data_IF_806734613796
#
_entry.id   IF_806734613796
#
_cell.length_a   1.000
_cell.length_b   1.000
_cell.length_c   1.000
_cell.angle_alpha   90.00
_cell.angle_beta   90.00
_cell.angle_gamma   90.00
#
_symmetry.space_group_name_H-M   'P 1'
#
loop_
_entity.id
_entity.type
_entity.pdbx_description
1 polymer ?
#
# COMPACT_ATOMS: atom_id res chain seq x y z
N UNK A 1 -9.16 -6.33 4.55
CA UNK A 1 -8.67 -5.42 5.66
C UNK A 1 -7.83 -4.57 4.42
N UNK A 2 -8.54 -3.34 4.25
CA UNK A 2 -7.32 -2.21 3.35
C UNK A 2 -6.53 -1.69 4.12
N UNK A 3 -5.75 -1.06 3.27
CA UNK A 3 -3.81 -0.18 3.93
C UNK A 3 -4.74 1.29 3.44
N UNK A 4 -4.35 1.60 4.68
CA UNK A 4 -4.52 3.36 4.43
C UNK A 4 -3.27 3.99 4.63
N UNK A 5 -3.08 5.41 4.86
CA UNK A 5 -1.75 6.94 4.89
C UNK A 5 -2.51 7.66 5.45
N UNK A 6 -1.82 8.45 6.47
CA UNK A 6 -1.82 9.54 7.56
C UNK A 6 -2.68 10.32 6.39
N UNK A 7 -2.42 10.92 5.14
CA UNK A 7 -3.13 11.45 4.42
C UNK A 7 -4.96 11.28 4.32
N UNK A 8 -5.20 10.27 4.56
CA UNK A 8 -6.57 9.64 4.53
C UNK A 8 -7.53 10.23 5.68
N UNK A 9 -6.75 9.89 7.13
CA UNK A 9 -6.75 10.29 8.47
C UNK A 9 -7.16 12.09 8.13
N UNK A 10 -5.87 12.60 7.86
CA UNK A 10 -6.22 13.97 7.61
C UNK A 10 -7.33 14.48 7.09
N UNK A 11 -7.68 14.17 5.80
CA UNK A 11 -8.73 14.27 4.87
C UNK A 11 -10.01 13.89 5.40
N UNK A 12 -9.83 13.09 6.26
CA UNK A 12 -11.30 13.09 6.84
C UNK A 12 -11.69 13.84 8.29
N UNK A 13 -10.45 14.90 8.36
CA UNK A 13 -10.92 15.55 9.28
C UNK A 13 -9.88 15.30 11.06
N UNK A 14 -9.53 13.82 10.99
CA UNK A 14 -8.94 13.36 11.91
C UNK A 14 -7.45 14.38 12.74
N UNK A 15 -7.53 14.75 13.91
CA UNK A 15 -6.58 16.18 14.30
C UNK A 15 -5.45 14.89 15.64
N UNK A 16 -5.00 15.29 15.46
CA UNK A 16 -3.98 15.03 17.07
C UNK A 16 -3.55 13.24 16.80
N UNK A 17 -3.63 12.63 15.87
CA UNK A 17 -4.21 11.06 15.61
C UNK A 17 -2.59 10.43 16.23
N UNK A 18 -1.49 11.51 15.82
CA UNK A 18 -0.18 10.67 15.73
C UNK A 18 0.14 10.18 16.64
N UNK A 19 0.12 10.00 17.79
CA UNK A 19 0.10 9.04 19.33
C UNK A 19 -0.52 8.39 19.63
N UNK A 20 -1.99 8.20 19.28
CA UNK A 20 -2.63 6.98 18.95
C UNK A 20 -2.68 5.96 17.89
N UNK A 21 -1.96 6.43 16.94
CA UNK A 21 -1.61 5.83 15.92
C UNK A 21 -0.33 4.52 16.16
N UNK A 22 0.29 5.37 17.16
CA UNK A 22 1.88 4.92 17.09
C UNK A 22 0.91 3.95 18.29
N UNK A 23 0.28 4.20 19.40
CA UNK A 23 0.00 3.15 20.22
C UNK A 23 -0.74 1.96 19.40
N UNK A 24 -1.69 1.88 18.92
CA UNK A 24 -1.89 1.16 17.86
C UNK A 24 -1.47 -0.28 17.41
N UNK A 25 -0.08 0.43 16.84
CA UNK A 25 0.87 0.08 16.51
C UNK A 25 1.42 -0.93 17.29
N UNK A 26 1.88 -0.07 18.29
CA UNK A 26 2.45 -0.76 19.48
C UNK A 26 1.38 -2.01 20.16
N UNK A 27 0.32 -1.95 20.17
CA UNK A 27 -0.31 -2.65 20.49
C UNK A 27 -0.79 -3.93 19.24
N UNK A 28 -0.29 -3.91 18.04
CA UNK A 28 -0.60 -4.63 17.32
C UNK A 28 -1.74 -4.92 16.55
N UNK A 29 -2.91 -3.55 16.90
CA UNK A 29 -3.98 -3.34 16.20
C UNK A 29 -3.69 -2.89 14.68
N UNK A 30 -2.63 -2.49 14.32
CA UNK A 30 -2.66 -1.59 13.18
C UNK A 30 -1.09 -2.19 12.82
N UNK A 31 -0.73 -2.45 11.79
CA UNK A 31 0.57 -2.69 11.44
C UNK A 31 1.01 -1.88 10.23
N UNK A 32 2.60 -1.03 10.29
CA UNK A 32 3.19 -0.11 9.87
C UNK A 32 3.89 -0.77 9.06
N UNK A 33 3.98 -0.03 7.79
CA UNK A 33 4.64 -0.65 6.51
C UNK A 33 5.05 0.50 6.23
N UNK A 34 6.61 0.89 6.41
CA UNK A 34 7.47 1.51 6.16
C UNK A 34 8.21 1.86 5.11
N UNK A 35 8.59 2.31 3.91
CA UNK A 35 9.29 2.68 2.78
C UNK A 35 10.33 1.53 2.48
N UNK A 36 10.33 0.89 1.44
CA UNK A 36 11.38 -0.15 1.47
C UNK A 36 11.94 0.49 0.45
N UNK A 37 13.84 0.40 0.57
CA UNK A 37 14.71 1.43 0.03
C UNK A 37 15.33 0.03 0.02
N UNK A 38 16.39 0.33 -1.57
CA UNK A 38 17.66 -0.20 -1.84
C UNK A 38 18.92 0.70 -1.05
N UNK A 39 20.32 -0.03 -1.48
CA UNK A 39 21.05 0.80 -1.22
C UNK A 39 21.26 2.07 -1.81
N UNK A 40 22.15 3.41 -1.06
CA UNK A 40 21.92 4.26 -1.54
C UNK A 40 23.16 4.07 -2.60
N UNK A 41 22.50 4.99 -3.57
CA UNK A 41 22.65 5.32 -5.24
C UNK A 41 22.51 3.99 -5.77
N UNK A 42 21.68 2.82 -5.95
CA UNK A 42 21.14 2.21 -6.69
C UNK A 42 19.95 2.89 -7.38
N UNK A 43 19.19 2.47 -8.23
CA UNK A 43 18.37 2.99 -8.97
C UNK A 43 17.18 1.78 -9.05
N UNK A 44 15.84 1.76 -8.80
CA UNK A 44 15.00 0.95 -9.01
C UNK A 44 14.25 0.87 -9.48
N UNK A 45 13.45 -0.11 -10.56
CA UNK A 45 12.09 0.39 -11.24
C UNK A 45 11.07 -0.64 -11.23
N UNK A 46 9.57 -0.74 -11.58
CA UNK A 46 8.39 -1.06 -11.08
C UNK A 46 7.61 -1.84 -12.32
N UNK A 47 7.24 -2.49 -12.47
CA UNK A 47 6.03 -2.75 -13.27
C UNK A 47 5.00 -3.93 -12.57
N UNK A 48 3.62 -3.92 -12.66
CA UNK A 48 2.41 -4.28 -11.82
C UNK A 48 1.43 -4.59 -13.28
N UNK A 49 0.82 -5.91 -12.91
CA UNK A 49 -0.42 -6.07 -12.91
C UNK A 49 -1.06 -7.11 -12.42
N UNK A 50 -2.79 -6.78 -12.43
CA UNK A 50 -3.46 -7.98 -11.31
C UNK A 50 -4.23 -8.81 -12.30
N UNK A 51 -4.17 -10.17 -11.96
CA UNK A 51 -4.49 -11.38 -12.82
C UNK A 51 -5.40 -12.23 -11.98
N UNK A 52 -6.70 -12.26 -12.63
CA UNK A 52 -7.89 -13.59 -12.39
C UNK A 52 -7.29 -14.67 -13.02
N UNK A 53 -7.05 -15.45 -12.06
CA UNK A 53 -7.35 -17.10 -13.26
C UNK A 53 -9.03 -17.96 -12.90
N UNK A 54 -9.48 -17.09 -14.04
CA UNK A 54 -10.22 -17.99 -14.31
C UNK A 54 -10.47 -19.70 -14.74
N UNK A 55 -11.61 -20.48 -14.48
CA UNK A 55 -11.30 -21.96 -14.68
C UNK A 55 -10.84 -21.96 -16.63
N UNK A 56 -11.41 -21.03 -17.18
CA UNK A 56 -11.14 -21.58 -18.35
C UNK A 56 -9.75 -20.25 -19.08
N UNK A 57 -9.20 -20.04 -18.73
CA UNK A 57 -8.23 -18.76 -18.47
C UNK A 57 -7.25 -17.83 -17.55
N UNK A 58 -6.20 -17.50 -18.04
CA UNK A 58 -5.50 -15.99 -16.92
C UNK A 58 -5.97 -15.22 -18.22
N UNK A 59 -6.36 -14.19 -16.76
CA UNK A 59 -7.10 -13.07 -17.68
C UNK A 59 -5.90 -11.91 -16.72
N UNK A 60 -5.40 -11.20 -17.58
CA UNK A 60 -4.36 -10.19 -17.05
C UNK A 60 -5.50 -9.01 -16.71
N UNK A 61 -6.77 -8.49 -16.11
CA UNK A 61 -7.31 -7.90 -15.87
C UNK A 61 -6.82 -6.31 -15.74
N UNK A 62 -5.73 -5.74 -15.96
CA UNK A 62 -5.43 -4.81 -15.27
C UNK A 62 -4.18 -3.63 -16.94
N UNK A 63 -4.51 -4.96 -18.09
CA UNK A 63 -3.77 -4.61 -19.27
C UNK A 63 -4.39 -3.30 -20.29
N UNK A 64 -3.78 -2.15 -20.54
CA UNK A 64 -3.74 -1.39 -21.23
C UNK A 64 -2.90 -1.09 -22.27
N UNK A 65 -3.22 0.02 -23.67
CA UNK A 65 -2.27 0.22 -24.30
C UNK A 65 -1.21 0.93 -24.11
N UNK A 66 -0.71 1.26 -22.75
CA UNK A 66 0.32 1.80 -22.35
C UNK A 66 1.48 0.94 -21.90
N UNK A 67 1.27 -0.17 -20.83
CA UNK A 67 2.08 -1.48 -20.62
C UNK A 67 1.91 -2.62 -20.25
#
# INVERSE_FOLDING_TARGET
TLAFCKRWLDRIGCTKYQMALKDLCDKGAVEAYPPLVDVKGCYTAQFEHTLVLRPTCKEVISRGDDY
#
